data_IF_322162744868
#
_entry.id   IF_322162744868
#
_cell.length_a   1.000
_cell.length_b   1.000
_cell.length_c   1.000
_cell.angle_alpha   90.00
_cell.angle_beta   90.00
_cell.angle_gamma   90.00
#
_symmetry.space_group_name_H-M   'P 1'
#
loop_
_entity.id
_entity.type
_entity.pdbx_description
1 polymer ?
#
# COMPACT_ATOMS: atom_id res chain seq x y z
N UNK A 1 -14.24 22.17 11.88
CA UNK A 1 -13.81 21.45 10.54
C UNK A 1 -12.79 21.01 10.47
N UNK A 2 -12.19 19.05 10.43
CA UNK A 2 -11.11 18.77 10.46
C UNK A 2 -9.91 19.15 9.48
N UNK A 3 -8.92 18.80 9.22
CA UNK A 3 -7.63 18.79 8.62
C UNK A 3 -8.04 17.99 7.73
N UNK A 4 -8.61 17.27 7.39
CA UNK A 4 -8.75 16.28 6.15
C UNK A 4 -10.13 16.75 5.52
N UNK A 5 -11.09 17.33 6.02
CA UNK A 5 -11.96 17.92 5.51
C UNK A 5 -11.48 19.31 5.05
N UNK A 6 -10.62 19.54 5.07
CA UNK A 6 -10.23 21.01 4.84
C UNK A 6 -9.44 20.57 3.29
N UNK A 7 -8.68 19.43 3.53
CA UNK A 7 -7.11 18.49 2.56
C UNK A 7 -8.89 18.17 1.29
N UNK A 8 -9.46 17.76 1.47
CA UNK A 8 -10.62 17.30 0.40
C UNK A 8 -11.22 18.81 -0.25
N UNK A 9 -11.14 19.76 0.39
CA UNK A 9 -11.93 20.73 -0.25
C UNK A 9 -10.92 21.25 -1.45
N UNK A 10 -9.80 21.63 -0.76
CA UNK A 10 -8.35 21.63 -1.30
C UNK A 10 -7.77 21.33 -2.69
N UNK A 11 -8.47 19.54 -2.49
CA UNK A 11 -8.07 18.58 -3.89
C UNK A 11 -9.29 19.42 -4.77
N UNK A 12 -10.50 19.00 -4.22
CA UNK A 12 -11.57 19.44 -5.19
C UNK A 12 -11.62 20.86 -6.10
N UNK A 13 -10.57 21.90 -5.94
CA UNK A 13 -10.50 22.98 -6.19
C UNK A 13 -9.03 23.01 -6.89
N UNK A 14 -8.68 22.26 -7.28
CA UNK A 14 -7.34 21.70 -8.15
C UNK A 14 -7.89 21.48 -10.03
N UNK A 15 -7.27 22.52 -10.41
CA UNK A 15 -7.15 22.22 -12.33
C UNK A 15 -6.95 20.80 -12.41
N UNK A 16 -6.61 20.58 -13.57
CA UNK A 16 -7.23 19.33 -13.86
C UNK A 16 -5.76 18.69 -14.17
N UNK A 17 -4.33 19.68 -14.63
CA UNK A 17 -3.08 19.92 -14.59
C UNK A 17 -2.63 19.32 -13.05
N UNK A 18 -3.06 20.44 -12.13
CA UNK A 18 -2.36 20.10 -10.92
C UNK A 18 -3.13 18.66 -10.40
N UNK A 19 -4.32 18.18 -10.13
CA UNK A 19 -5.03 17.08 -9.89
C UNK A 19 -4.18 15.84 -10.60
N UNK A 20 -3.34 15.77 -12.00
CA UNK A 20 -2.79 15.10 -12.30
C UNK A 20 -1.57 14.82 -11.72
N UNK A 21 -0.86 15.78 -11.26
CA UNK A 21 0.36 15.69 -11.06
C UNK A 21 0.15 15.25 -9.41
N UNK A 22 -0.85 16.29 -8.59
CA UNK A 22 -1.05 15.49 -6.98
C UNK A 22 -1.32 13.58 -6.85
N UNK A 23 -2.35 13.32 -7.99
CA UNK A 23 -2.44 11.85 -8.68
C UNK A 23 -0.91 10.93 -8.08
N UNK A 24 -0.14 11.72 -8.86
CA UNK A 24 1.03 10.65 -9.68
C UNK A 24 2.26 10.90 -7.84
N UNK A 25 2.48 12.06 -7.51
CA UNK A 25 2.84 12.16 -5.81
C UNK A 25 1.98 11.24 -5.45
N UNK A 26 0.92 11.41 -5.09
CA UNK A 26 0.22 10.12 -4.27
C UNK A 26 0.29 8.91 -3.86
N UNK A 27 0.33 8.45 -5.45
CA UNK A 27 0.85 7.01 -5.55
C UNK A 27 2.29 6.51 -4.81
N UNK A 28 3.48 7.53 -5.32
CA UNK A 28 4.80 7.21 -4.53
C UNK A 28 4.92 7.56 -3.11
N UNK A 29 4.27 8.61 -2.57
CA UNK A 29 4.07 8.54 -1.16
C UNK A 29 3.29 7.23 -0.62
N UNK A 30 1.86 6.81 -1.18
CA UNK A 30 1.35 5.57 -0.54
C UNK A 30 2.17 4.26 -0.70
N UNK A 31 2.72 4.55 -1.89
CA UNK A 31 3.36 2.88 -2.21
C UNK A 31 4.85 3.34 -0.67
N UNK A 32 5.16 4.06 -0.52
CA UNK A 32 6.17 4.28 0.91
C UNK A 32 5.41 3.90 2.20
N UNK A 33 3.99 4.43 2.27
CA UNK A 33 3.38 4.25 3.49
C UNK A 33 2.94 2.88 3.43
N UNK A 34 2.48 2.23 2.58
CA UNK A 34 2.48 0.49 2.73
C UNK A 34 3.74 -0.38 2.33
N UNK A 35 4.66 -0.30 2.02
CA UNK A 35 6.29 -0.62 2.11
C UNK A 35 6.63 -1.18 3.47
N UNK A 36 6.21 0.41 4.73
CA UNK A 36 6.69 0.54 6.08
C UNK A 36 5.18 -0.40 6.63
N UNK A 37 4.42 -0.29 6.44
CA UNK A 37 3.07 -1.23 6.64
C UNK A 37 3.74 -2.95 6.94
N UNK A 38 3.65 -3.21 5.40
CA UNK A 38 3.97 -4.88 5.18
C UNK A 38 5.59 -4.87 6.43
N UNK A 39 6.37 -3.86 7.02
CA UNK A 39 7.63 -4.37 7.13
C UNK A 39 7.54 -4.09 8.86
N UNK A 40 6.35 -3.56 8.98
CA UNK A 40 6.02 -3.54 10.19
C UNK A 40 4.88 -4.78 10.92
N UNK A 41 4.33 -5.07 9.79
CA UNK A 41 3.21 -6.09 10.06
C UNK A 41 4.28 -8.04 9.97
N UNK A 42 5.25 -7.67 9.19
CA UNK A 42 6.15 -8.52 9.10
C UNK A 42 6.96 -8.47 10.19
N UNK A 43 7.46 -7.54 10.97
CA UNK A 43 8.24 -7.87 12.21
C UNK A 43 7.58 -7.84 13.50
N UNK A 44 6.19 -8.19 13.32
CA UNK A 44 5.37 -8.04 14.51
C UNK A 44 4.36 -9.66 14.42
N UNK A 45 4.70 -10.46 12.99
CA UNK A 45 4.25 -11.56 13.01
C UNK A 45 2.91 -11.79 12.36
N UNK A 46 2.71 -10.78 11.93
CA UNK A 46 1.36 -10.75 11.24
C UNK A 46 1.11 -11.23 10.06
N UNK A 47 1.99 -11.36 9.11
CA UNK A 47 2.13 -12.27 7.91
C UNK A 47 2.88 -13.65 8.38
N UNK A 48 3.09 -13.96 9.31
CA UNK A 48 3.93 -15.51 9.66
C UNK A 48 2.72 -16.89 9.14
N UNK A 49 1.46 -16.33 9.69
CA UNK A 49 0.64 -17.64 8.88
C UNK A 49 0.19 -17.61 7.59
N UNK A 50 0.21 -16.57 6.95
CA UNK A 50 0.23 -16.98 5.55
C UNK A 50 1.88 -17.18 4.64
N UNK A 51 2.67 -16.52 5.49
CA UNK A 51 3.91 -17.19 5.14
C UNK A 51 4.30 -18.91 5.00
N UNK A 52 3.59 -19.92 6.57
CA UNK A 52 3.61 -21.09 6.51
C UNK A 52 2.60 -21.59 5.41
N UNK A 53 1.41 -21.13 5.22
CA UNK A 53 0.72 -21.42 4.09
C UNK A 53 1.32 -21.85 3.07
N UNK A 54 2.28 -20.66 2.31
CA UNK A 54 2.61 -20.28 1.48
C UNK A 54 3.91 -21.59 1.33
N UNK A 55 4.36 -21.81 1.96
CA UNK A 55 5.86 -22.89 2.71
C UNK A 55 4.76 -24.04 2.55
N UNK A 56 3.74 -24.09 2.83
CA UNK A 56 3.03 -25.68 2.84
C UNK A 56 2.44 -26.02 1.07
N UNK A 57 1.95 -24.81 0.76
CA UNK A 57 1.52 -25.09 -0.91
C UNK A 57 2.99 -25.21 -1.92
N UNK A 58 3.86 -24.80 -1.56
CA UNK A 58 4.90 -25.01 -2.06
C UNK A 58 5.74 -26.73 -2.17
N UNK A 59 5.92 -26.54 -1.04
CA UNK A 59 6.24 -28.12 -0.87
C UNK A 59 5.16 -29.23 -1.27
N UNK A 60 4.10 -28.49 -1.55
CA UNK A 60 3.02 -29.37 -2.04
C UNK A 60 3.40 -29.87 -3.27
N UNK A 61 3.83 -29.41 -4.17
CA UNK A 61 4.55 -28.93 -5.88
C UNK A 61 3.17 -28.17 -6.62
N UNK A 62 2.56 -27.20 -5.88
CA UNK A 62 1.68 -26.83 -6.15
C UNK A 62 2.13 -25.40 -6.91
N UNK A 63 3.29 -24.93 -6.96
CA UNK A 63 4.26 -23.78 -7.57
C UNK A 63 5.29 -23.67 -8.48
N UNK A 64 5.39 -23.09 -9.60
CA UNK A 64 5.83 -22.88 -10.44
C UNK A 64 7.45 -22.08 -9.72
N UNK A 65 8.82 -22.43 -10.63
CA UNK A 65 9.95 -21.56 -10.86
C UNK A 65 9.42 -20.26 -11.53
N UNK A 66 10.09 -19.08 -11.42
CA UNK A 66 9.66 -18.22 -12.45
C UNK A 66 10.12 -18.08 -13.95
#
# INVERSE_FOLDING_TARGET
MSRVTRLEEEVRQLSEPELAQFREWYLDFDEGCWDRQIEADAKNGRLDDMAAEAAAEYKKGGSREL
#
